data_IF_851711714985
#
_entry.id   IF_851711714985
#
_cell.length_a   1.000
_cell.length_b   1.000
_cell.length_c   1.000
_cell.angle_alpha   90.00
_cell.angle_beta   90.00
_cell.angle_gamma   90.00
#
_symmetry.space_group_name_H-M   'P 1'
#
loop_
_entity.id
_entity.type
_entity.pdbx_description
1 polymer ?
#
# COMPACT_ATOMS: atom_id res chain seq x y z
N UNK A 1 -10.66 53.62 52.99
CA UNK A 1 -10.33 53.66 51.81
C UNK A 1 -9.37 52.05 51.96
N UNK A 2 -9.75 51.02 50.58
CA UNK A 2 -8.25 50.45 50.06
C UNK A 2 -9.40 49.40 48.71
N UNK A 3 -9.09 49.58 47.90
CA UNK A 3 -9.63 49.45 46.38
C UNK A 3 -9.60 48.13 45.81
N UNK A 4 -10.71 47.79 44.97
CA UNK A 4 -11.38 46.63 44.32
C UNK A 4 -10.22 46.48 43.48
N UNK A 5 -9.86 45.29 43.23
CA UNK A 5 -8.85 44.77 42.18
C UNK A 5 -10.11 43.84 41.34
N UNK A 6 -10.71 44.60 40.37
CA UNK A 6 -11.51 43.59 39.23
C UNK A 6 -10.42 43.04 38.20
N UNK A 7 -10.23 41.41 38.29
CA UNK A 7 -9.50 40.78 37.51
C UNK A 7 -10.26 40.68 36.15
N UNK A 8 -10.33 41.34 35.12
CA UNK A 8 -10.50 41.10 33.85
C UNK A 8 -9.98 40.19 33.31
N UNK A 9 -11.16 38.71 33.38
CA UNK A 9 -10.84 37.38 32.36
C UNK A 9 -11.32 37.75 31.08
N UNK A 10 -10.46 38.02 30.41
CA UNK A 10 -10.16 38.07 28.67
C UNK A 10 -10.22 36.62 28.45
N UNK A 11 -11.27 36.06 28.14
CA UNK A 11 -12.00 34.43 27.36
C UNK A 11 -11.67 34.95 26.43
N UNK A 12 -10.59 34.50 25.84
CA UNK A 12 -10.10 34.49 24.00
C UNK A 12 -10.73 33.07 23.33
N UNK A 13 -12.43 33.80 22.63
CA UNK A 13 -12.63 33.14 21.83
C UNK A 13 -11.91 32.30 21.02
N UNK A 14 -11.25 31.71 20.68
CA UNK A 14 -10.79 30.78 19.90
C UNK A 14 -11.43 30.51 18.15
N UNK A 15 -11.67 31.33 17.47
CA UNK A 15 -12.11 31.37 16.44
C UNK A 15 -11.62 29.72 15.54
N UNK A 16 -12.63 29.05 15.56
CA UNK A 16 -11.78 27.56 14.53
C UNK A 16 -12.26 27.70 13.25
N UNK A 17 -10.94 28.34 12.68
CA UNK A 17 -11.11 28.75 11.27
C UNK A 17 -10.99 27.33 10.35
N UNK A 18 -12.17 26.87 9.42
CA UNK A 18 -12.04 25.24 8.69
C UNK A 18 -10.91 25.42 7.68
N UNK A 19 -10.19 26.49 7.14
CA UNK A 19 -9.12 26.33 6.28
C UNK A 19 -8.05 25.81 6.93
N UNK A 20 -7.57 25.65 8.60
CA UNK A 20 -6.29 25.52 9.02
C UNK A 20 -6.72 23.69 9.33
N UNK A 21 -7.29 23.51 8.98
CA UNK A 21 -7.66 21.83 9.23
C UNK A 21 -7.70 21.01 8.30
N UNK A 22 -7.79 21.71 6.92
CA UNK A 22 -7.35 21.50 5.21
C UNK A 22 -6.37 21.51 5.05
N UNK A 23 -5.19 22.74 5.63
CA UNK A 23 -3.75 22.76 5.16
C UNK A 23 -3.19 21.56 6.07
N UNK A 24 -3.68 20.77 7.71
CA UNK A 24 -3.06 19.82 8.09
C UNK A 24 -3.27 18.84 7.69
N UNK A 25 -3.99 18.40 6.94
CA UNK A 25 -4.23 17.20 5.78
C UNK A 25 -3.39 16.96 5.30
N UNK A 26 -3.09 18.06 4.18
CA UNK A 26 -2.18 18.11 3.26
C UNK A 26 -0.68 18.00 3.39
N UNK A 27 -0.63 18.87 4.49
CA UNK A 27 0.97 18.83 4.88
C UNK A 27 1.55 17.07 5.50
N UNK A 28 0.43 16.29 6.43
CA UNK A 28 0.28 15.35 6.57
C UNK A 28 0.44 14.46 5.69
N UNK A 29 -0.10 14.47 4.58
CA UNK A 29 -0.07 13.24 3.28
C UNK A 29 1.33 13.00 2.85
N UNK A 30 1.97 14.28 2.56
CA UNK A 30 2.94 14.60 1.64
C UNK A 30 4.75 13.71 2.71
N UNK A 31 4.23 13.86 4.08
CA UNK A 31 5.12 14.10 5.03
C UNK A 31 4.91 11.91 5.11
N UNK A 32 3.87 11.34 4.86
CA UNK A 32 3.78 9.96 4.72
C UNK A 32 4.33 9.68 3.53
N UNK A 33 3.79 10.14 2.53
CA UNK A 33 4.40 9.57 1.06
C UNK A 33 6.07 9.67 1.37
N UNK A 34 6.70 10.59 1.78
CA UNK A 34 8.21 10.75 1.83
C UNK A 34 9.01 9.38 3.00
N UNK A 35 7.85 9.23 4.18
CA UNK A 35 8.27 7.81 4.67
C UNK A 35 8.16 6.87 4.39
N UNK A 36 7.01 6.49 3.26
CA UNK A 36 6.56 5.11 2.66
C UNK A 36 7.98 5.28 1.67
N UNK A 37 8.47 6.14 1.18
CA UNK A 37 9.43 5.88 0.17
C UNK A 37 10.62 5.32 0.61
N UNK A 38 11.10 6.45 1.75
CA UNK A 38 12.29 5.96 2.26
C UNK A 38 12.35 4.56 3.25
N UNK A 39 11.50 3.95 3.48
CA UNK A 39 11.05 2.57 4.03
C UNK A 39 10.07 1.67 2.98
N UNK A 40 10.43 2.03 1.48
CA UNK A 40 9.73 1.16 0.18
C UNK A 40 11.09 -0.04 0.32
N UNK A 41 10.04 -1.52 0.30
CA UNK A 41 11.09 -2.56 -0.09
C UNK A 41 10.26 -3.19 -1.53
N UNK A 42 11.19 -3.33 -2.73
CA UNK A 42 10.73 -3.94 -4.12
C UNK A 42 10.24 -5.28 -3.39
N UNK A 43 8.93 -5.52 -3.98
CA UNK A 43 8.21 -7.31 -4.02
C UNK A 43 9.36 -8.15 -3.61
N UNK A 44 10.00 -8.05 -5.04
CA UNK A 44 11.28 -9.58 -5.03
C UNK A 44 12.24 -9.78 -4.00
N UNK A 45 12.23 -8.55 -3.19
CA UNK A 45 13.35 -8.72 -2.07
C UNK A 45 12.45 -8.90 -0.80
N UNK A 46 11.36 -9.04 -0.86
CA UNK A 46 10.18 -9.80 0.58
C UNK A 46 10.89 -11.30 0.70
N UNK A 47 11.11 -11.75 1.48
CA UNK A 47 11.05 -13.25 1.90
C UNK A 47 9.98 -14.50 1.57
N UNK A 48 8.94 -13.62 1.47
CA UNK A 48 7.54 -14.54 1.47
C UNK A 48 6.31 -13.98 0.50
N UNK A 49 5.40 -14.50 -0.37
CA UNK A 49 4.36 -14.04 -0.40
C UNK A 49 3.22 -13.36 0.67
N UNK A 50 3.69 -13.77 1.61
CA UNK A 50 2.78 -13.41 3.24
C UNK A 50 3.61 -12.00 3.79
N UNK A 51 5.16 -12.21 3.16
CA UNK A 51 5.48 -10.86 3.62
C UNK A 51 5.41 -9.77 2.51
N UNK A 52 4.52 -10.18 1.43
CA UNK A 52 4.31 -9.28 0.36
C UNK A 52 3.09 -8.61 0.94
N UNK A 53 2.20 -9.47 0.85
CA UNK A 53 0.49 -9.35 1.50
C UNK A 53 0.51 -8.58 2.70
N UNK A 54 1.33 -8.26 3.56
CA UNK A 54 1.86 -7.58 4.61
C UNK A 54 1.99 -6.53 4.21
N UNK A 55 2.69 -5.93 3.31
CA UNK A 55 3.67 -4.87 3.23
C UNK A 55 2.85 -3.75 2.14
N UNK A 56 1.73 -4.63 0.92
CA UNK A 56 0.50 -4.21 0.61
C UNK A 56 -0.52 -3.86 1.62
N UNK A 57 -0.71 -4.28 2.64
CA UNK A 57 -1.92 -3.94 3.67
C UNK A 57 -0.90 -3.11 4.40
N UNK A 58 -0.08 -2.84 4.93
CA UNK A 58 0.30 -1.93 5.59
C UNK A 58 0.69 -0.29 4.74
N UNK A 59 0.64 -0.49 3.40
CA UNK A 59 0.82 0.80 2.55
C UNK A 59 -0.35 1.40 2.51
N UNK A 60 -1.18 0.21 2.18
CA UNK A 60 -2.23 0.77 2.20
C UNK A 60 -3.17 1.25 3.20
N UNK A 61 -2.92 0.90 4.29
CA UNK A 61 -3.55 1.34 5.53
C UNK A 61 -2.96 2.53 6.12
N UNK A 62 -1.86 2.85 5.93
CA UNK A 62 -1.17 4.11 5.73
C UNK A 62 -1.64 5.52 5.39
N UNK A 63 -1.61 5.28 3.92
CA UNK A 63 -2.54 5.93 2.96
C UNK A 63 -3.97 5.91 2.95
N UNK A 64 -4.43 5.22 3.91
CA UNK A 64 -6.04 5.41 4.04
C UNK A 64 -6.53 5.94 5.39
N UNK A 65 -5.69 6.20 6.28
CA UNK A 65 -5.48 6.84 7.64
C UNK A 65 -4.73 8.72 6.73
N UNK A 66 -4.92 8.75 6.14
CA UNK A 66 -4.73 10.29 5.38
C UNK A 66 -6.06 10.54 4.45
N UNK A 67 -6.79 9.59 4.22
CA UNK A 67 -8.28 9.33 3.65
C UNK A 67 -7.67 9.44 2.26
N UNK A 68 -6.77 8.66 1.50
CA UNK A 68 -6.45 8.13 0.51
C UNK A 68 -7.49 7.11 0.02
N UNK A 69 -8.37 6.70 -0.99
CA UNK A 69 -9.09 5.78 -1.22
C UNK A 69 -8.33 4.92 -2.20
N UNK A 70 -8.39 3.30 -1.56
CA UNK A 70 -8.07 2.52 -2.25
C UNK A 70 -7.73 2.78 -3.55
N UNK A 71 -8.40 3.36 -4.59
CA UNK A 71 -7.60 3.23 -5.98
C UNK A 71 -6.32 4.17 -6.08
N UNK A 72 -6.43 5.36 -5.26
CA UNK A 72 -5.33 6.36 -5.16
C UNK A 72 -4.58 5.23 -4.68
N UNK A 73 -4.37 5.11 -3.58
CA UNK A 73 -3.57 4.00 -2.88
C UNK A 73 -2.92 3.08 -3.98
N UNK A 74 -3.63 2.17 -4.74
CA UNK A 74 -3.19 1.16 -6.06
C UNK A 74 -1.97 2.40 -6.88
N UNK A 75 -2.73 3.00 -7.43
CA UNK A 75 -1.85 4.03 -8.18
C UNK A 75 -0.61 4.68 -7.64
N UNK A 76 -0.88 5.19 -6.42
CA UNK A 76 0.70 5.63 -5.59
C UNK A 76 1.44 4.23 -5.95
N UNK A 77 1.34 3.43 -5.40
CA UNK A 77 1.89 1.94 -5.01
C UNK A 77 2.40 1.33 -6.48
N UNK A 78 1.86 1.77 -7.72
CA UNK A 78 2.43 1.61 -8.75
C UNK A 78 3.72 2.78 -9.56
N UNK A 79 2.98 3.71 -9.19
CA UNK A 79 4.49 4.77 -8.58
C UNK A 79 5.72 4.39 -8.05
N UNK A 80 5.57 4.06 -7.22
CA UNK A 80 6.57 3.69 -5.91
C UNK A 80 7.37 2.68 -6.82
N UNK A 81 6.81 1.34 -7.16
CA UNK A 81 7.26 0.62 -8.09
C UNK A 81 7.92 1.18 -9.28
N UNK A 82 7.59 1.77 -10.17
CA UNK A 82 8.05 2.96 -11.11
C UNK A 82 9.60 3.21 -10.48
N UNK A 83 9.40 3.90 -9.59
CA UNK A 83 10.37 5.01 -9.15
C UNK A 83 11.57 4.09 -8.66
N UNK A 84 11.26 3.39 -7.81
CA UNK A 84 12.18 1.85 -7.47
C UNK A 84 12.46 0.93 -8.22
N UNK A 85 12.52 1.51 -9.27
CA UNK A 85 12.86 0.11 -10.73
C UNK A 85 12.24 -0.68 -10.04
N UNK A 86 11.46 -1.03 -9.34
CA UNK A 86 11.09 -2.99 -9.08
C UNK A 86 10.28 -3.05 -10.19
N UNK A 87 9.97 -3.07 -11.27
CA UNK A 87 9.66 -3.66 -12.85
C UNK A 87 10.67 -4.38 -13.52
N UNK A 88 12.22 -4.52 -12.85
CA UNK A 88 13.41 -5.39 -13.49
C UNK A 88 12.33 -6.74 -13.10
N UNK A 89 12.10 -7.27 -14.52
CA UNK A 89 11.72 -8.83 -14.66
C UNK A 89 12.56 -9.36 -13.61
N UNK A 90 11.80 -10.32 -12.98
CA UNK A 90 13.13 -11.46 -12.55
C UNK A 90 13.32 -12.14 -13.47
N UNK A 91 14.52 -11.91 -13.97
CA UNK A 91 15.33 -12.51 -14.96
C UNK A 91 14.65 -14.08 -14.66
N UNK A 92 13.88 -14.59 -15.33
CA UNK A 92 13.82 -15.90 -15.48
C UNK A 92 15.53 -16.82 -15.87
N UNK A 93 15.75 -16.75 -14.71
CA UNK A 93 16.36 -18.31 -14.57
C UNK A 93 16.01 -19.48 -15.58
N UNK A 94 15.67 -19.11 -16.84
CA UNK A 94 15.13 -19.96 -17.62
C UNK A 94 16.12 -21.09 -17.96
N UNK A 95 17.11 -21.29 -16.83
CA UNK A 95 18.39 -22.36 -16.98
C UNK A 95 17.29 -23.71 -16.26
N UNK A 96 17.33 -24.87 -16.50
CA UNK A 96 16.94 -26.29 -16.32
C UNK A 96 15.83 -26.83 -15.24
N UNK A 97 14.89 -26.30 -15.94
CA UNK A 97 13.97 -27.89 -15.36
C UNK A 97 13.83 -28.55 -17.03
N UNK A 98 13.85 -29.82 -17.30
CA UNK A 98 13.61 -30.55 -18.60
C UNK A 98 12.26 -30.22 -18.70
N UNK A 99 12.17 -30.07 -20.09
CA UNK A 99 11.43 -30.62 -21.09
C UNK A 99 10.48 -31.84 -20.83
N UNK A 100 9.05 -31.13 -20.61
CA UNK A 100 7.69 -32.04 -20.63
C UNK A 100 7.91 -33.28 -21.29
N UNK A 101 8.41 -34.73 -20.94
CA UNK A 101 8.61 -35.60 -21.75
C UNK A 101 7.12 -35.91 -22.05
N UNK A 102 6.78 -35.84 -23.17
CA UNK A 102 5.91 -36.98 -23.57
C UNK A 102 4.74 -37.62 -23.04
N UNK A 103 3.78 -37.00 -22.60
CA UNK A 103 2.29 -37.88 -22.02
C UNK A 103 1.41 -38.32 -23.29
N UNK A 104 1.66 -39.36 -24.12
CA UNK A 104 0.83 -39.90 -24.96
C UNK A 104 -0.23 -39.84 -24.14
N UNK A 105 -1.42 -39.49 -24.95
CA UNK A 105 -3.00 -39.48 -24.58
C UNK A 105 -3.24 -41.21 -25.26
N UNK A 106 -3.33 -41.92 -24.49
CA UNK A 106 -3.83 -43.07 -24.93
C UNK A 106 -5.27 -42.67 -24.86
N UNK A 107 -6.56 -42.96 -26.12
CA UNK A 107 -7.69 -43.38 -25.99
C UNK A 107 -8.20 -44.28 -24.96
N UNK A 108 -9.19 -44.13 -23.91
CA UNK A 108 -10.02 -44.80 -23.25
C UNK A 108 -11.00 -45.48 -23.96
N UNK A 109 -11.01 -47.13 -24.21
CA UNK A 109 -11.85 -47.73 -25.17
C UNK A 109 -12.76 -47.97 -23.73
N UNK A 110 -14.34 -47.58 -24.51
CA UNK A 110 -15.64 -47.80 -23.16
C UNK A 110 -15.51 -49.33 -24.46
N UNK A 111 -15.77 -49.79 -23.13
CA UNK A 111 -16.18 -51.47 -23.57
C UNK A 111 -17.45 -51.57 -23.22
N UNK A 112 -18.63 -51.63 -24.13
CA UNK A 112 -19.79 -52.22 -24.24
C UNK A 112 -19.93 -53.55 -23.97
N UNK A 113 -20.56 -53.43 -22.67
CA UNK A 113 -20.93 -55.34 -22.19
C UNK A 113 -22.45 -55.53 -23.07
N UNK A 114 -22.57 -56.65 -23.41
CA UNK A 114 -23.38 -57.28 -24.07
C UNK A 114 -24.83 -57.51 -23.31
N UNK A 115 -26.16 -57.56 -23.34
CA UNK A 115 -27.58 -57.96 -22.26
C UNK A 115 -27.50 -59.62 -23.05
#
# INVERSE_FOLDING_TARGET
MHATRLGLLTAAIIAINPAVAAAQTRAGLATTLRQLDAAFVCPQFLPSDEARRVEISQFGRALAAKGVSFAQATEIRARFLTRHNCNAPVEAEATAIAEPTSATVAPIAIATAPQ
#
